data_IF_078690063411
#
_entry.id   IF_078690063411
#
_cell.length_a   1.000
_cell.length_b   1.000
_cell.length_c   1.000
_cell.angle_alpha   90.00
_cell.angle_beta   90.00
_cell.angle_gamma   90.00
#
_symmetry.space_group_name_H-M   'P 1'
#
loop_
_entity.id
_entity.type
_entity.pdbx_description
1 polymer ?
#
# COMPACT_ATOMS: atom_id res chain seq x y z
N UNK A 1 -30.35 -25.96 22.46
CA UNK A 1 -29.41 -25.44 21.72
C UNK A 1 -27.68 -25.46 21.85
N UNK A 2 -27.45 -26.28 21.23
CA UNK A 2 -25.63 -26.78 21.96
C UNK A 2 -24.69 -25.52 21.29
N UNK A 3 -24.74 -24.64 21.63
CA UNK A 3 -23.45 -23.47 21.07
C UNK A 3 -22.40 -24.05 21.26
N UNK A 4 -21.94 -24.93 21.75
CA UNK A 4 -20.27 -25.96 21.20
C UNK A 4 -20.79 -26.40 19.88
N UNK A 5 -21.42 -26.76 19.16
CA UNK A 5 -22.07 -27.67 17.48
C UNK A 5 -21.79 -26.39 17.59
N UNK A 6 -23.32 -24.89 17.20
CA UNK A 6 -22.84 -24.13 16.52
C UNK A 6 -21.69 -23.57 16.27
N UNK A 7 -21.15 -22.86 17.02
CA UNK A 7 -19.70 -22.53 17.40
C UNK A 7 -18.84 -23.56 16.58
N UNK A 8 -18.54 -24.69 16.78
CA UNK A 8 -18.02 -25.48 15.86
C UNK A 8 -18.00 -25.64 14.61
N UNK A 9 -19.16 -25.38 14.17
CA UNK A 9 -19.57 -25.78 12.64
C UNK A 9 -19.30 -24.15 12.11
N UNK A 10 -19.32 -23.11 13.02
CA UNK A 10 -19.41 -21.98 12.35
C UNK A 10 -18.05 -21.50 11.94
N UNK A 11 -16.61 -22.03 12.92
CA UNK A 11 -15.37 -21.93 13.01
C UNK A 11 -15.09 -22.75 11.82
N UNK A 12 -15.37 -23.77 11.59
CA UNK A 12 -15.22 -24.70 10.03
C UNK A 12 -15.56 -24.46 8.99
N UNK A 13 -17.12 -23.25 9.11
CA UNK A 13 -17.36 -22.52 8.09
C UNK A 13 -16.57 -21.30 7.27
N UNK A 14 -15.48 -20.95 7.85
CA UNK A 14 -14.95 -20.12 7.82
C UNK A 14 -13.82 -20.44 6.70
N UNK A 15 -13.53 -21.67 6.36
CA UNK A 15 -12.53 -22.41 5.89
C UNK A 15 -12.97 -23.01 4.58
N UNK A 16 -12.83 -22.50 3.22
CA UNK A 16 -13.64 -23.54 2.13
C UNK A 16 -12.32 -24.20 1.37
N UNK A 17 -12.70 -25.37 1.69
CA UNK A 17 -11.63 -26.66 0.74
C UNK A 17 -12.35 -26.98 -0.83
N UNK A 18 -11.02 -26.16 -1.88
CA UNK A 18 -11.05 -26.92 -3.41
C UNK A 18 -10.06 -28.17 -3.74
N UNK A 19 -10.08 -28.80 -4.52
CA UNK A 19 -9.31 -29.81 -4.83
C UNK A 19 -9.73 -29.47 -6.64
N UNK A 20 -8.09 -29.83 -7.37
CA UNK A 20 -7.93 -29.41 -8.50
C UNK A 20 -8.15 -31.05 -9.14
N UNK A 21 -8.23 -31.08 -10.67
CA UNK A 21 -7.55 -32.21 -10.93
C UNK A 21 -6.21 -32.91 -11.05
N UNK A 22 -5.56 -32.46 -10.68
CA UNK A 22 -3.77 -32.41 -10.61
C UNK A 22 -4.01 -33.02 -9.09
N UNK A 23 -4.66 -32.98 -7.96
CA UNK A 23 -4.49 -33.53 -6.52
C UNK A 23 -4.06 -32.62 -5.58
N UNK A 24 -3.83 -31.15 -5.73
CA UNK A 24 -3.89 -30.15 -5.32
C UNK A 24 -5.08 -29.54 -4.94
N UNK A 25 -4.77 -29.41 -3.25
CA UNK A 25 -6.00 -28.64 -2.44
C UNK A 25 -5.44 -27.62 -1.91
N UNK A 26 -6.48 -26.34 -2.60
CA UNK A 26 -6.62 -25.40 -2.26
C UNK A 26 -7.54 -24.97 -0.93
N UNK A 27 -6.73 -24.20 0.11
CA UNK A 27 -7.55 -24.07 1.60
C UNK A 27 -7.44 -22.75 1.69
N UNK A 28 -9.16 -22.29 0.98
CA UNK A 28 -8.92 -20.49 1.39
C UNK A 28 -9.01 -20.05 2.96
N UNK A 29 -8.48 -19.12 2.93
CA UNK A 29 -8.67 -19.20 4.82
C UNK A 29 -9.60 -18.01 5.50
N UNK A 30 -9.81 -17.78 6.31
CA UNK A 30 -10.56 -15.86 6.87
C UNK A 30 -9.62 -15.41 6.83
N UNK A 31 -8.07 -15.52 7.07
CA UNK A 31 -7.17 -14.28 7.02
C UNK A 31 -6.92 -13.61 5.75
N UNK A 32 -6.96 -12.36 5.84
CA UNK A 32 -6.47 -11.49 4.94
C UNK A 32 -5.04 -10.53 4.90
N UNK A 33 -5.09 -10.48 3.76
CA UNK A 33 -3.50 -9.44 3.60
C UNK A 33 -3.71 -8.02 4.44
N UNK A 34 -3.27 -7.58 5.26
CA UNK A 34 -3.58 -5.99 5.25
C UNK A 34 -3.89 -4.90 4.81
N UNK A 35 -5.11 -4.37 4.61
CA UNK A 35 -5.71 -3.32 3.67
C UNK A 35 -6.14 -3.66 2.34
N UNK A 36 -5.90 -5.02 1.91
CA UNK A 36 -5.72 -5.41 0.41
C UNK A 36 -7.70 -6.30 0.29
N UNK A 37 -7.90 -6.23 1.37
CA UNK A 37 -9.19 -7.25 1.59
C UNK A 37 -9.14 -8.58 0.92
N UNK A 38 -7.92 -9.25 0.19
CA UNK A 38 -7.93 -10.71 -0.27
C UNK A 38 -7.41 -11.90 0.91
N UNK A 39 -8.04 -12.73 0.63
CA UNK A 39 -8.03 -13.96 1.89
C UNK A 39 -6.61 -14.78 0.82
N UNK A 40 -5.88 -15.40 2.18
CA UNK A 40 -4.62 -16.17 2.21
C UNK A 40 -5.01 -17.34 1.39
N UNK A 41 -4.53 -17.69 0.66
CA UNK A 41 -5.09 -19.39 -0.15
C UNK A 41 -3.75 -19.71 0.30
N UNK A 42 -4.25 -21.31 0.85
CA UNK A 42 -2.86 -22.22 1.28
C UNK A 42 -3.03 -23.27 0.14
N UNK A 43 -1.91 -23.80 -0.51
CA UNK A 43 -1.67 -24.94 -1.11
C UNK A 43 -1.27 -26.41 -0.16
N UNK A 44 -1.56 -27.27 -0.46
CA UNK A 44 -1.52 -28.39 -0.07
C UNK A 44 -1.59 -29.57 -1.23
N UNK A 45 -0.21 -30.06 -1.43
CA UNK A 45 0.39 -30.98 -2.09
C UNK A 45 0.74 -32.31 -2.02
N UNK A 46 0.75 -33.06 -3.06
CA UNK A 46 1.76 -34.47 -2.33
C UNK A 46 3.24 -34.01 -2.07
N UNK A 47 4.11 -34.43 -1.44
CA UNK A 47 5.80 -33.95 -1.55
C UNK A 47 5.93 -35.54 -1.09
N UNK A 48 7.17 -36.44 -1.76
CA UNK A 48 7.21 -37.26 -0.88
C UNK A 48 6.51 -38.17 -0.48
N UNK A 49 6.98 -38.96 1.08
CA UNK A 49 5.67 -39.89 1.54
C UNK A 49 4.71 -38.76 2.33
N UNK A 50 4.76 -37.53 2.30
CA UNK A 50 4.01 -36.55 2.53
C UNK A 50 3.14 -35.25 1.98
N UNK A 51 3.26 -34.30 2.38
CA UNK A 51 2.76 -33.07 2.12
C UNK A 51 3.36 -31.71 1.97
N UNK A 52 3.79 -30.92 0.99
CA UNK A 52 3.81 -29.82 1.07
C UNK A 52 2.59 -28.82 0.99
N UNK A 53 3.06 -28.08 1.82
CA UNK A 53 1.80 -26.89 2.10
C UNK A 53 2.40 -25.58 1.92
N UNK A 54 1.75 -24.91 1.22
CA UNK A 54 2.82 -23.42 1.02
C UNK A 54 1.20 -22.27 0.42
N UNK A 55 1.79 -21.16 0.18
CA UNK A 55 0.48 -20.19 -0.06
C UNK A 55 1.29 -19.27 -1.64
N UNK A 56 2.09 -20.07 -2.35
CA UNK A 56 2.58 -20.22 -4.06
C UNK A 56 3.66 -18.61 -4.07
N UNK A 57 4.21 -18.11 -3.26
CA UNK A 57 4.74 -16.90 -3.19
C UNK A 57 3.67 -15.32 -2.99
N UNK A 58 2.61 -16.09 -3.00
CA UNK A 58 1.57 -15.19 -3.34
C UNK A 58 2.11 -13.76 -2.26
N UNK A 59 2.01 -14.06 -1.29
CA UNK A 59 3.02 -13.03 -0.25
C UNK A 59 3.69 -12.11 -0.36
N UNK A 60 4.62 -12.78 -1.10
CA UNK A 60 5.79 -11.94 -1.39
C UNK A 60 5.45 -11.23 -2.83
N UNK A 61 4.65 -11.50 -3.98
CA UNK A 61 4.04 -10.57 -5.04
C UNK A 61 3.07 -9.52 -4.17
N UNK A 62 2.15 -9.94 -3.63
CA UNK A 62 1.60 -8.96 -2.80
C UNK A 62 2.44 -7.79 -2.41
N UNK A 63 3.27 -8.06 -1.34
CA UNK A 63 3.88 -7.42 -0.79
C UNK A 63 5.19 -6.73 -1.58
N UNK A 64 5.10 -6.34 -2.65
CA UNK A 64 5.76 -6.47 -4.02
C UNK A 64 5.35 -5.17 -4.45
N UNK A 65 3.92 -5.59 -5.10
CA UNK A 65 2.73 -4.53 -5.52
C UNK A 65 2.30 -3.80 -4.80
N UNK A 66 2.26 -3.87 -3.32
CA UNK A 66 2.10 -2.58 -2.70
C UNK A 66 3.40 -2.00 -1.99
N UNK A 67 4.70 -1.73 -2.51
CA UNK A 67 5.29 -1.04 -2.70
C UNK A 67 6.53 -1.50 -1.13
N UNK A 68 5.95 -2.96 -0.60
CA UNK A 68 7.10 -3.70 -0.07
C UNK A 68 8.34 -4.14 -0.25
N UNK A 69 9.59 -4.27 0.96
CA UNK A 69 10.67 -4.48 0.23
C UNK A 69 11.09 -6.27 0.92
N UNK A 70 10.42 -7.32 0.56
CA UNK A 70 11.02 -8.66 1.02
C UNK A 70 12.15 -8.70 0.92
N UNK A 71 13.47 -8.09 0.98
CA UNK A 71 14.99 -8.31 1.00
C UNK A 71 15.28 -7.57 1.86
N UNK A 72 14.31 -7.12 2.77
CA UNK A 72 15.09 -6.21 4.01
C UNK A 72 15.67 -6.42 4.99
N UNK A 73 16.42 -6.43 5.63
CA UNK A 73 17.01 -7.37 7.12
C UNK A 73 15.62 -7.08 7.93
N UNK A 74 14.44 -6.48 8.35
CA UNK A 74 13.32 -7.16 8.94
C UNK A 74 13.07 -8.70 8.74
N UNK A 75 12.67 -8.42 7.02
CA UNK A 75 12.33 -9.64 6.75
C UNK A 75 13.80 -10.77 6.96
N UNK A 76 14.74 -11.05 6.35
CA UNK A 76 15.66 -11.55 6.52
C UNK A 76 15.87 -12.14 8.55
N UNK A 77 15.13 -11.41 9.01
CA UNK A 77 16.14 -11.80 10.63
C UNK A 77 14.45 -12.44 10.82
N UNK A 78 13.22 -11.96 10.52
CA UNK A 78 11.84 -12.65 10.59
C UNK A 78 12.21 -14.15 10.52
N UNK A 79 12.55 -14.38 8.85
CA UNK A 79 12.55 -15.52 8.57
C UNK A 79 13.60 -16.83 9.45
N UNK A 80 14.58 -16.02 9.84
CA UNK A 80 15.80 -16.92 10.71
C UNK A 80 14.63 -17.20 11.45
N UNK A 81 14.22 -16.11 12.71
CA UNK A 81 13.70 -16.65 13.83
C UNK A 81 12.70 -17.80 13.83
N UNK A 82 11.40 -17.37 12.63
CA UNK A 82 10.28 -18.53 12.09
C UNK A 82 11.09 -19.47 11.72
N UNK A 83 12.06 -19.90 11.43
CA UNK A 83 12.66 -21.23 10.87
C UNK A 83 12.90 -22.34 12.01
N UNK A 84 13.41 -21.11 13.17
CA UNK A 84 13.75 -21.79 14.49
C UNK A 84 12.78 -22.51 15.52
N UNK A 85 11.24 -21.64 15.37
CA UNK A 85 10.23 -21.50 16.43
C UNK A 85 9.45 -22.24 15.43
N UNK A 86 9.65 -22.58 13.97
CA UNK A 86 8.05 -23.33 13.73
C UNK A 86 8.53 -24.26 12.50
N UNK A 87 7.80 -25.08 12.23
CA UNK A 87 7.68 -25.86 11.38
C UNK A 87 7.67 -24.99 9.69
N UNK A 88 7.61 -24.28 9.83
CA UNK A 88 7.26 -23.31 8.37
C UNK A 88 8.85 -22.54 7.85
N UNK A 89 9.04 -22.43 6.61
CA UNK A 89 10.45 -21.54 6.16
C UNK A 89 9.72 -20.55 5.15
N UNK A 90 10.73 -19.79 4.66
CA UNK A 90 10.91 -18.40 4.02
C UNK A 90 11.84 -19.67 2.76
N UNK A 91 11.62 -19.27 1.90
CA UNK A 91 13.02 -19.73 0.55
C UNK A 91 13.33 -18.84 0.02
N UNK A 92 14.27 -19.08 -0.72
CA UNK A 92 14.85 -18.55 -1.75
C UNK A 92 14.34 -18.12 -2.56
N UNK A 93 12.82 -18.89 -3.19
CA UNK A 93 12.29 -18.27 -4.56
C UNK A 93 11.03 -17.68 -3.54
N UNK A 94 10.80 -17.04 -2.64
CA UNK A 94 10.01 -16.29 -2.37
C UNK A 94 9.02 -16.78 -1.68
N UNK A 95 9.01 -18.30 -1.35
CA UNK A 95 7.67 -18.83 -0.62
C UNK A 95 7.58 -19.42 0.29
N UNK A 96 6.60 -19.13 1.42
CA UNK A 96 6.34 -19.69 2.27
C UNK A 96 6.20 -21.09 2.69
N UNK A 97 6.56 -21.84 3.46
CA UNK A 97 6.29 -23.09 3.37
C UNK A 97 6.25 -24.56 4.19
N UNK A 98 5.67 -25.61 4.39
CA UNK A 98 6.34 -26.06 5.59
C UNK A 98 6.02 -27.52 4.76
N UNK A 99 6.51 -28.45 5.38
CA UNK A 99 6.19 -29.85 5.31
C UNK A 99 6.22 -30.92 6.40
N UNK A 100 4.17 -31.27 5.93
CA UNK A 100 4.14 -31.97 6.86
C UNK A 100 3.60 -34.21 6.39
N UNK A 101 4.34 -34.53 7.25
CA UNK A 101 4.85 -36.14 7.14
C UNK A 101 3.15 -37.29 7.32
N UNK A 102 2.56 -35.89 7.80
CA UNK A 102 1.26 -37.13 7.97
C UNK A 102 -0.21 -35.63 7.68
N UNK A 103 -1.13 -36.39 7.40
CA UNK A 103 -2.54 -35.54 7.01
C UNK A 103 -2.90 -35.60 8.37
N UNK A 104 -2.53 -35.50 9.51
CA UNK A 104 -3.48 -34.82 10.30
C UNK A 104 -2.35 -33.30 11.09
N UNK A 105 -1.01 -33.19 10.29
CA UNK A 105 -0.34 -32.20 10.28
C UNK A 105 -1.00 -30.91 9.43
N UNK A 106 -1.41 -31.29 8.40
CA UNK A 106 -2.27 -30.32 7.13
C UNK A 106 -2.51 -29.30 7.52
N UNK A 107 -3.37 -29.36 8.61
CA UNK A 107 -4.49 -28.21 9.00
C UNK A 107 -4.01 -27.55 9.85
N UNK A 108 -3.28 -27.96 10.99
CA UNK A 108 -1.94 -26.73 11.80
C UNK A 108 -0.97 -26.39 11.05
N UNK A 109 -0.32 -27.06 9.79
CA UNK A 109 0.39 -25.98 9.06
C UNK A 109 0.02 -25.19 8.55
N UNK A 110 -1.27 -25.49 7.88
CA UNK A 110 -1.86 -24.21 6.96
C UNK A 110 -2.17 -23.22 7.91
N UNK A 111 -2.55 -23.16 8.74
CA UNK A 111 -2.47 -22.24 10.16
C UNK A 111 -0.93 -21.49 9.70
N UNK A 112 -0.24 -22.03 9.84
CA UNK A 112 1.23 -21.58 10.80
C UNK A 112 1.75 -20.65 9.08
N UNK A 113 1.29 -21.71 7.59
CA UNK A 113 1.70 -20.87 6.97
C UNK A 113 1.15 -19.73 6.24
N UNK A 114 -0.37 -19.73 6.81
CA UNK A 114 -1.11 -18.20 6.78
C UNK A 114 -0.66 -17.53 7.46
N UNK A 115 -0.39 -17.54 9.08
CA UNK A 115 0.06 -16.44 9.79
C UNK A 115 1.59 -15.87 9.44
N UNK A 116 2.00 -16.84 9.26
CA UNK A 116 3.45 -16.14 8.41
C UNK A 116 3.32 -15.47 7.19
N UNK A 117 2.40 -16.02 6.54
CA UNK A 117 2.03 -15.37 5.43
C UNK A 117 1.65 -13.73 5.48
N UNK A 118 0.35 -13.49 6.69
CA UNK A 118 0.41 -12.23 7.05
C UNK A 118 1.46 -11.63 7.87
N UNK A 119 2.36 -12.06 8.74
CA UNK A 119 3.48 -11.32 9.11
C UNK A 119 4.83 -10.99 8.05
N UNK A 120 4.82 -11.57 6.83
CA UNK A 120 5.87 -11.41 6.00
C UNK A 120 4.74 -10.08 5.63
N UNK A 121 3.55 -10.02 5.22
CA UNK A 121 3.47 -8.98 4.09
C UNK A 121 3.39 -7.64 5.35
N UNK A 122 2.92 -7.41 6.58
CA UNK A 122 2.74 -6.50 7.20
C UNK A 122 4.26 -5.99 7.58
N UNK A 123 5.75 -7.00 7.96
CA UNK A 123 6.86 -6.75 7.67
C UNK A 123 7.56 -6.04 6.72
N UNK A 124 7.53 -6.52 5.55
CA UNK A 124 7.65 -6.06 4.57
C UNK A 124 7.19 -4.47 4.24
N UNK A 125 6.05 -4.56 4.10
CA UNK A 125 5.23 -3.18 3.53
C UNK A 125 5.66 -2.27 5.06
N UNK A 126 5.56 -2.63 6.23
CA UNK A 126 5.39 -1.63 7.66
C UNK A 126 6.96 -0.28 6.98
N UNK A 127 7.83 -0.77 6.58
CA UNK A 127 8.65 0.50 6.31
C UNK A 127 8.32 1.54 4.87
N UNK A 128 7.44 1.06 4.25
CA UNK A 128 6.56 1.66 2.96
C UNK A 128 5.60 2.55 3.75
N UNK A 129 4.81 1.95 4.47
CA UNK A 129 3.63 2.78 4.89
C UNK A 129 4.53 3.95 5.99
N UNK A 130 4.95 3.70 6.76
CA UNK A 130 5.76 4.61 7.37
C UNK A 130 6.81 5.29 6.75
N UNK A 131 7.18 5.47 5.75
CA UNK A 131 8.12 6.67 4.61
C UNK A 131 6.84 7.39 4.19
N UNK A 132 6.22 6.53 3.75
CA UNK A 132 4.97 7.78 2.70
C UNK A 132 4.00 8.66 4.18
N UNK A 133 3.87 7.94 5.15
CA UNK A 133 3.28 8.33 6.47
C UNK A 133 4.17 9.62 6.72
N UNK A 134 5.26 9.86 6.91
CA UNK A 134 6.30 10.48 7.11
C UNK A 134 6.81 11.87 6.13
N UNK A 135 6.71 11.10 4.81
CA UNK A 135 6.84 12.61 3.70
C UNK A 135 5.54 13.09 3.62
N UNK A 136 4.31 12.74 3.71
CA UNK A 136 2.83 13.67 4.03
C UNK A 136 2.96 14.05 5.19
N UNK A 137 3.33 13.66 6.52
CA UNK A 137 3.28 14.56 6.91
C UNK A 137 4.49 15.98 7.30
N UNK A 138 5.62 15.69 7.18
CA UNK A 138 6.46 16.61 6.53
C UNK A 138 5.86 17.69 5.47
N UNK A 139 5.56 17.47 4.22
CA UNK A 139 4.97 18.05 3.15
C UNK A 139 3.66 18.75 4.12
N UNK A 140 2.89 18.55 4.92
CA UNK A 140 1.67 19.40 5.74
C UNK A 140 2.13 20.06 6.60
N UNK A 141 3.96 19.63 7.42
CA UNK A 141 3.75 20.99 8.04
C UNK A 141 4.64 22.02 7.33
N UNK A 142 5.54 22.07 6.23
CA UNK A 142 5.67 23.22 5.51
C UNK A 142 4.29 23.74 5.03
N UNK A 143 3.12 22.95 4.70
CA UNK A 143 2.25 24.16 4.36
C UNK A 143 1.18 24.98 5.32
N UNK A 144 1.52 24.15 6.89
CA UNK A 144 0.69 24.79 7.44
C UNK A 144 1.46 25.75 8.07
N UNK A 145 3.04 25.88 8.19
CA UNK A 145 3.83 26.86 8.45
C UNK A 145 3.83 28.15 7.36
N UNK A 146 3.80 28.43 6.24
CA UNK A 146 3.70 28.86 5.14
C UNK A 146 1.54 29.45 5.24
N UNK A 147 1.16 28.74 5.53
CA UNK A 147 -0.62 29.37 5.72
C UNK A 147 -0.44 30.17 7.04
N UNK A 148 0.00 30.43 8.44
CA UNK A 148 0.30 30.95 9.11
C UNK A 148 0.68 32.62 9.29
N UNK A 149 2.08 32.22 7.93
CA UNK A 149 2.92 33.42 7.80
C UNK A 149 1.80 34.30 7.09
N UNK A 150 1.77 33.67 6.15
CA UNK A 150 1.10 34.67 5.12
C UNK A 150 -0.39 34.29 5.42
N UNK A 151 -1.16 34.21 6.44
CA UNK A 151 -2.23 34.59 6.83
C UNK A 151 -2.97 33.78 6.02
N UNK A 152 -2.64 32.91 4.94
CA UNK A 152 -4.17 32.42 4.16
C UNK A 152 -5.33 30.93 4.66
N UNK A 153 -5.86 31.41 4.13
CA UNK A 153 -7.19 29.27 4.15
C UNK A 153 -6.13 28.36 3.75
N UNK A 154 -6.13 27.54 4.83
CA UNK A 154 -5.53 25.96 4.55
C UNK A 154 -6.49 25.02 4.83
N UNK A 155 -6.61 24.17 4.06
CA UNK A 155 -7.87 23.00 4.39
C UNK A 155 -7.06 21.61 3.46
N UNK A 156 -7.14 20.32 4.48
CA UNK A 156 -6.60 19.21 4.14
C UNK A 156 -7.36 18.13 3.68
N UNK A 157 -7.21 17.27 2.98
CA UNK A 157 -8.00 16.25 2.26
C UNK A 157 -9.29 16.35 1.68
N UNK A 158 -9.41 17.77 0.91
CA UNK A 158 -10.69 18.08 0.54
C UNK A 158 -10.95 17.77 -0.70
N UNK A 159 -12.08 17.31 -0.93
CA UNK A 159 -12.99 16.76 -2.19
C UNK A 159 -12.95 17.95 -2.91
N UNK A 160 -12.37 18.05 -4.33
CA UNK A 160 -12.30 18.99 -5.22
C UNK A 160 -13.91 19.40 -5.85
N UNK A 161 -14.48 20.30 -6.36
CA UNK A 161 -15.51 20.44 -7.11
C UNK A 161 -15.62 20.23 -8.73
N UNK A 162 -15.08 19.01 -9.04
CA UNK A 162 -14.55 17.97 -10.47
C UNK A 162 -15.56 16.70 -10.30
N UNK A 163 -15.67 16.31 -10.99
CA UNK A 163 -16.15 15.10 -11.66
C UNK A 163 -15.10 13.78 -10.97
N UNK A 164 -15.84 12.81 -10.28
CA UNK A 164 -15.25 11.63 -9.72
C UNK A 164 -14.77 11.46 -8.71
N UNK A 165 -15.06 12.31 -7.80
CA UNK A 165 -14.55 12.62 -6.09
C UNK A 165 -13.59 12.45 -5.63
N UNK A 166 -12.83 13.39 -6.67
CA UNK A 166 -11.12 13.74 -6.02
C UNK A 166 -10.38 14.52 -5.49
N UNK A 167 -9.67 13.83 -4.68
CA UNK A 167 -9.49 15.15 -3.58
C UNK A 167 -7.72 15.51 -3.41
N UNK A 168 -7.46 17.19 -3.52
CA UNK A 168 -6.65 17.25 -2.90
C UNK A 168 -6.34 16.94 -1.43
N UNK A 169 -4.87 16.42 -1.36
CA UNK A 169 -4.34 16.37 0.22
C UNK A 169 -3.96 17.90 0.88
N UNK A 170 -3.72 18.92 0.23
CA UNK A 170 -3.70 20.33 0.58
C UNK A 170 -4.44 21.28 -0.69
N UNK A 171 -5.30 22.19 0.16
CA UNK A 171 -5.60 23.28 -0.91
C UNK A 171 -5.43 24.97 0.31
N UNK A 172 -4.95 25.39 -0.29
CA UNK A 172 -4.04 27.01 0.08
C UNK A 172 -4.53 27.88 -1.17
N UNK A 173 -5.29 29.22 -0.05
CA UNK A 173 -6.19 30.18 -1.08
C UNK A 173 -7.49 29.43 -1.28
N UNK A 174 -8.05 30.58 -1.64
CA UNK A 174 -9.95 30.57 -2.27
C UNK A 174 -10.18 30.60 -3.69
N UNK A 175 -9.75 32.24 -3.73
CA UNK A 175 -9.89 32.25 -5.23
C UNK A 175 -9.61 31.56 -5.99
N UNK A 176 -7.95 31.65 -5.96
CA UNK A 176 -7.37 30.80 -7.02
C UNK A 176 -6.35 29.66 -6.36
N UNK A 177 -6.99 29.09 -5.92
CA UNK A 177 -6.74 27.93 -4.87
C UNK A 177 -5.69 27.07 -5.46
N UNK A 178 -4.02 26.96 -4.57
CA UNK A 178 -3.34 26.24 -4.74
C UNK A 178 -3.66 24.69 -4.30
N UNK A 179 -3.47 23.97 -5.28
CA UNK A 179 -4.24 22.55 -5.12
C UNK A 179 -2.96 21.98 -4.92
N UNK A 180 -3.00 20.94 -3.93
CA UNK A 180 -1.24 20.05 -3.65
C UNK A 180 -1.74 18.45 -3.61
N UNK A 181 -1.07 17.67 -4.52
CA UNK A 181 -1.03 16.53 -4.42
C UNK A 181 0.22 15.92 -3.44
N UNK A 182 0.29 15.14 -2.66
CA UNK A 182 1.52 14.32 -2.25
C UNK A 182 1.77 13.29 -2.82
N UNK A 183 2.14 12.98 -4.20
CA UNK A 183 2.56 11.80 -4.52
C UNK A 183 3.30 10.46 -3.81
N UNK A 184 2.85 9.80 -3.28
CA UNK A 184 3.26 8.55 -2.98
C UNK A 184 3.32 7.36 -3.90
N UNK A 185 2.40 7.36 -4.62
CA UNK A 185 3.10 6.56 -5.81
C UNK A 185 2.78 6.91 -7.25
N UNK A 186 2.97 6.05 -8.24
CA UNK A 186 2.67 6.51 -9.89
C UNK A 186 1.18 6.27 -9.92
N UNK A 187 0.00 5.90 -9.69
CA UNK A 187 -1.33 6.36 -9.55
C UNK A 187 -1.91 7.82 -8.69
N UNK A 188 -1.16 8.00 -7.53
CA UNK A 188 -1.34 9.58 -7.30
C UNK A 188 -0.89 10.40 -8.12
N UNK A 189 0.16 10.14 -8.48
CA UNK A 189 0.61 11.13 -10.06
C UNK A 189 -0.32 11.64 -10.80
N UNK A 190 -0.94 9.75 -11.21
CA UNK A 190 -2.06 10.50 -12.51
C UNK A 190 -3.34 10.96 -11.83
N UNK A 191 -3.69 10.73 -10.80
CA UNK A 191 -5.14 11.65 -10.04
C UNK A 191 -4.61 12.91 -10.37
N UNK A 192 -3.28 13.35 -9.99
CA UNK A 192 -2.51 14.77 -10.45
C UNK A 192 -3.05 15.14 -11.76
N UNK A 193 -3.04 14.23 -12.79
CA UNK A 193 -3.13 14.88 -13.59
C UNK A 193 -4.12 14.77 -14.44
N UNK A 194 -5.14 14.28 -13.89
CA UNK A 194 -7.00 14.17 -14.04
C UNK A 194 -7.00 15.17 -13.31
N UNK A 195 -6.67 15.70 -12.01
CA UNK A 195 -7.61 16.79 -11.08
C UNK A 195 -6.63 18.00 -12.52
N UNK A 196 -5.91 18.05 -13.29
CA UNK A 196 -5.41 19.18 -13.25
C UNK A 196 -6.21 19.41 -15.08
N UNK A 197 -6.45 18.14 -15.55
CA UNK A 197 -7.10 18.44 -17.11
C UNK A 197 -8.37 18.45 -16.48
N UNK A 198 -9.30 18.31 -15.56
CA UNK A 198 -10.43 18.94 -15.17
C UNK A 198 -10.45 20.16 -14.96
N UNK A 199 -9.98 20.79 -14.13
CA UNK A 199 -9.98 22.16 -13.76
C UNK A 199 -10.03 23.12 -15.13
N UNK A 200 -8.92 22.42 -15.88
CA UNK A 200 -8.73 23.43 -17.46
C UNK A 200 -9.83 22.83 -18.58
N UNK A 201 -10.10 21.86 -18.76
CA UNK A 201 -11.42 21.69 -18.97
C UNK A 201 -13.00 22.21 -18.65
N UNK A 202 -12.99 22.63 -17.55
CA UNK A 202 -14.45 23.69 -16.55
C UNK A 202 -13.58 24.79 -16.70
N UNK A 203 -12.43 25.34 -16.98
CA UNK A 203 -12.27 26.40 -16.93
C UNK A 203 -12.27 26.67 -15.32
N UNK A 204 -12.56 26.19 -14.33
CA UNK A 204 -11.87 26.60 -13.11
C UNK A 204 -10.62 27.34 -12.54
N UNK A 205 -10.55 28.04 -11.70
CA UNK A 205 -9.18 28.45 -11.39
C UNK A 205 -8.69 28.06 -10.59
N UNK A 206 -7.31 27.60 -10.46
CA UNK A 206 -6.68 26.91 -9.81
C UNK A 206 -4.88 26.51 -10.30
N UNK A 207 -4.22 26.19 -9.18
CA UNK A 207 -2.47 25.83 -9.79
C UNK A 207 -2.31 24.49 -9.18
N UNK A 208 -1.90 23.46 -9.81
CA UNK A 208 -1.95 21.95 -9.12
C UNK A 208 -0.76 21.77 -9.51
N UNK A 209 -0.23 21.39 -8.46
CA UNK A 209 1.07 21.14 -8.08
C UNK A 209 1.38 19.52 -7.61
N UNK A 210 1.78 19.10 -7.64
CA UNK A 210 2.07 17.34 -7.46
C UNK A 210 3.61 17.53 -7.06
N UNK A 211 3.83 17.10 -5.72
CA UNK A 211 4.96 16.76 -5.13
C UNK A 211 5.55 15.61 -4.90
N UNK A 212 6.38 15.07 -5.22
CA UNK A 212 6.90 13.33 -5.15
C UNK A 212 8.45 13.66 -3.78
N UNK A 213 8.35 12.64 -2.96
CA UNK A 213 9.02 12.65 -2.23
C UNK A 213 10.62 11.81 -3.18
N UNK A 214 10.81 11.02 -4.17
CA UNK A 214 11.69 11.19 -4.89
C UNK A 214 11.04 10.46 -6.03
N UNK A 215 11.96 10.29 -7.60
CA UNK A 215 11.30 9.94 -9.10
C UNK A 215 11.47 8.26 -8.57
N UNK A 216 12.18 7.52 -7.77
CA UNK A 216 11.75 5.89 -7.76
C UNK A 216 10.16 5.89 -7.27
N UNK A 217 9.73 6.05 -6.29
CA UNK A 217 8.54 6.27 -5.76
C UNK A 217 7.53 6.18 -6.51
N UNK A 218 7.55 7.11 -7.62
CA UNK A 218 6.39 7.51 -8.18
C UNK A 218 6.72 6.73 -9.94
N UNK A 219 7.69 6.47 -10.35
CA UNK A 219 8.29 6.22 -11.35
C UNK A 219 8.61 7.13 -12.24
N UNK A 220 9.92 7.10 -13.07
CA UNK A 220 10.75 8.22 -13.61
C UNK A 220 9.75 8.68 -14.86
N UNK A 221 9.13 7.58 -15.49
CA UNK A 221 8.32 7.91 -16.38
C UNK A 221 7.24 8.50 -16.01
N UNK A 222 6.59 8.40 -14.89
CA UNK A 222 5.32 8.85 -14.68
C UNK A 222 5.56 10.04 -13.72
N UNK A 223 6.56 10.69 -13.54
CA UNK A 223 7.41 11.95 -13.47
C UNK A 223 7.27 13.11 -14.04
N UNK A 224 8.06 12.21 -15.00
CA UNK A 224 8.23 12.69 -16.88
C UNK A 224 6.79 13.54 -17.40
N UNK A 225 6.02 12.22 -17.01
CA UNK A 225 4.25 12.67 -18.00
C UNK A 225 3.94 13.93 -16.89
N UNK A 226 3.95 13.89 -15.61
CA UNK A 226 2.97 14.40 -14.35
C UNK A 226 3.41 16.02 -14.21
N UNK A 227 4.72 16.01 -14.68
CA UNK A 227 5.53 17.47 -15.23
C UNK A 227 5.23 18.13 -16.23
N UNK A 228 4.52 17.21 -16.91
CA UNK A 228 3.70 17.94 -18.41
C UNK A 228 2.72 17.74 -18.28
N UNK A 229 1.63 17.16 -17.60
CA UNK A 229 0.26 17.11 -17.48
C UNK A 229 -0.04 17.74 -16.05
N UNK A 230 0.67 18.41 -15.35
CA UNK A 230 -0.17 19.50 -14.09
C UNK A 230 0.53 20.82 -14.08
N UNK A 231 -0.03 21.83 -13.64
CA UNK A 231 0.89 23.43 -13.39
C UNK A 231 2.56 23.36 -13.34
N UNK A 232 2.81 22.08 -12.20
CA UNK A 232 3.63 22.03 -11.47
C UNK A 232 4.00 20.43 -11.18
N UNK A 233 5.56 19.94 -11.57
CA UNK A 233 5.48 18.86 -10.82
C UNK A 233 7.05 18.76 -9.99
N UNK A 234 7.22 18.61 -8.56
CA UNK A 234 8.44 18.71 -8.24
C UNK A 234 8.86 17.65 -7.31
N UNK A 235 10.31 17.25 -7.35
CA UNK A 235 10.68 16.67 -6.11
C UNK A 235 10.85 17.51 -4.69
N UNK A 236 10.31 16.97 -3.51
CA UNK A 236 10.44 17.45 -2.28
C UNK A 236 11.70 17.39 -2.15
N UNK A 237 11.82 18.95 -2.07
CA UNK A 237 13.07 19.28 -1.13
C UNK A 237 12.64 20.49 0.04
N UNK A 238 12.70 20.47 1.53
CA UNK A 238 12.11 21.30 2.37
C UNK A 238 12.31 22.83 2.38
N UNK A 239 13.35 23.07 1.56
CA UNK A 239 13.78 24.97 1.22
C UNK A 239 13.00 25.26 0.17
N UNK A 240 13.96 24.32 -0.96
CA UNK A 240 12.95 24.69 -2.53
C UNK A 240 11.86 24.58 -2.69
N UNK A 241 10.92 23.61 -1.84
CA UNK A 241 9.17 23.25 -1.35
C UNK A 241 9.05 24.61 -1.06
N UNK A 242 9.24 25.09 0.35
CA UNK A 242 8.94 26.61 1.06
C UNK A 242 9.09 27.74 0.01
N UNK A 243 10.20 28.02 -0.37
CA UNK A 243 9.91 29.04 -1.83
C UNK A 243 9.08 29.09 -2.49
N UNK A 244 8.90 28.26 -3.31
CA UNK A 244 8.06 27.99 -4.15
C UNK A 244 7.09 28.12 -3.87
N UNK A 245 6.37 27.46 -2.83
CA UNK A 245 5.15 27.36 -2.77
C UNK A 245 4.93 29.50 -2.26
N UNK A 246 5.91 29.72 -1.31
CA UNK A 246 5.69 31.24 -1.00
C UNK A 246 5.57 32.35 -2.36
N UNK A 247 6.82 32.26 -3.28
CA UNK A 247 6.54 32.69 -4.64
C UNK A 247 5.15 32.27 -5.33
N UNK A 248 4.63 31.75 -5.22
CA UNK A 248 3.07 31.57 -6.19
C UNK A 248 2.35 31.76 -5.50
N UNK A 249 2.37 31.72 -3.92
CA UNK A 249 0.84 32.16 -3.31
C UNK A 249 1.39 34.13 -3.26
N UNK A 250 2.61 34.42 -3.50
CA UNK A 250 2.61 35.92 -3.92
C UNK A 250 2.19 36.07 -5.28
N UNK A 251 1.98 35.56 -6.40
CA UNK A 251 2.44 35.58 -7.60
C UNK A 251 0.20 35.36 -7.63
N UNK A 252 -0.14 34.78 -6.90
CA UNK A 252 -1.67 34.70 -6.88
C UNK A 252 -2.09 35.68 -5.85
N UNK A 253 -2.16 36.65 -5.28
CA UNK A 253 -2.78 37.85 -4.49
C UNK A 253 -2.41 38.65 -5.65
N UNK A 254 -1.97 39.02 -6.85
CA UNK A 254 -2.26 40.23 -7.33
C UNK A 254 -3.35 39.89 -8.51
#
# INVERSE_FOLDING_TARGET
>A
MDITSDLKHAICSLFEVHADDCGVRRIVTPLEYQGINDQIIIRVRPHGDGFMIDENGETSLYASLNGGDIESEAVERWAEEMSQLSPVQFTDDERIIAFANSEKLIAPYAFRVAEAAQQLFAIATSRYDRQVSDFKERVKQVIKEISVETNMAWETEVELPIAGGLKADHVLGKDSPLIIITATSATRLLEAEVIYMQYRAEHKPGYVLAVAENQNAVGKKQYERAAYYTDRAVIYNPNAFRQFIINEVAANVH
#
